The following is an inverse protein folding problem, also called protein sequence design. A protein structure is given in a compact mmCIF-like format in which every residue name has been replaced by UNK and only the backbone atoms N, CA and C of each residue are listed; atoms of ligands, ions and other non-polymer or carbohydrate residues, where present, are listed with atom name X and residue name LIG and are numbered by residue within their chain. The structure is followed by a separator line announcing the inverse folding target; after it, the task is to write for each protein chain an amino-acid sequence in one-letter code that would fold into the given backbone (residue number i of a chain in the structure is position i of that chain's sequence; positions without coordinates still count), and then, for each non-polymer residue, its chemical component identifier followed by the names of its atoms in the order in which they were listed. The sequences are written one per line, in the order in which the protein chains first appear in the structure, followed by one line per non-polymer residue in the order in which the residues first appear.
data_IF_687949390853
#
_entry.id   IF_687949390853
#
_cell.length_a   1.000
_cell.length_b   1.000
_cell.length_c   1.000
_cell.angle_alpha   90.00
_cell.angle_beta   90.00
_cell.angle_gamma   90.00
#
_symmetry.space_group_name_H-M   'P 1'
#
loop_
_entity.id
_entity.type
_entity.pdbx_description
1 polymer ?
#
# COMPACT_ATOMS: atom_id res chain seq x y z
N UNK A 1 -49.62 -64.58 7.87
CA UNK A 1 -49.87 -64.06 6.32
C UNK A 1 -51.50 -64.25 6.27
N UNK A 2 -51.96 -62.38 6.54
CA UNK A 2 -52.98 -61.99 6.28
C UNK A 2 -53.08 -61.28 5.46
N UNK A 3 -53.79 -60.87 4.37
CA UNK A 3 -53.78 -60.03 3.36
C UNK A 3 -54.01 -58.96 4.25
N UNK A 4 -53.40 -57.54 3.76
CA UNK A 4 -54.04 -56.47 4.01
C UNK A 4 -54.66 -55.89 2.91
N UNK A 5 -56.47 -55.89 3.10
CA UNK A 5 -57.29 -55.62 2.21
C UNK A 5 -56.91 -54.02 2.13
N UNK A 6 -55.86 -53.37 1.13
CA UNK A 6 -55.57 -52.39 0.35
C UNK A 6 -56.88 -51.32 0.26
N UNK A 7 -57.88 -51.65 0.15
CA UNK A 7 -59.22 -51.04 -1.03
C UNK A 7 -60.13 -50.47 0.03
N UNK A 8 -59.71 -50.16 1.58
CA UNK A 8 -60.80 -49.22 2.49
C UNK A 8 -60.60 -47.92 2.29
N UNK A 9 -61.07 -46.61 1.63
CA UNK A 9 -60.03 -45.45 1.64
C UNK A 9 -60.79 -44.90 3.33
N UNK A 10 -61.23 -45.69 4.28
CA UNK A 10 -62.04 -45.36 5.61
C UNK A 10 -60.21 -45.59 6.34
N UNK A 11 -59.68 -46.67 6.08
CA UNK A 11 -58.62 -47.10 6.56
C UNK A 11 -57.32 -46.22 6.11
N UNK A 12 -57.35 -46.00 5.28
CA UNK A 12 -56.13 -44.84 4.52
C UNK A 12 -56.44 -43.44 5.29
N UNK A 13 -57.36 -42.91 5.33
CA UNK A 13 -57.56 -42.12 6.06
C UNK A 13 -57.49 -41.96 7.55
N UNK A 14 -57.86 -42.99 8.28
CA UNK A 14 -57.25 -42.92 9.45
C UNK A 14 -55.88 -42.92 9.94
N UNK A 15 -55.26 -43.62 9.23
CA UNK A 15 -53.83 -43.58 8.60
C UNK A 15 -53.37 -41.89 8.64
N UNK A 16 -53.81 -41.45 7.58
CA UNK A 16 -53.49 -40.22 7.08
C UNK A 16 -53.47 -38.90 8.49
N UNK A 17 -54.51 -39.12 8.97
CA UNK A 17 -54.96 -38.44 10.56
C UNK A 17 -54.09 -38.59 11.69
N UNK A 18 -53.82 -40.27 11.60
CA UNK A 18 -52.74 -40.55 12.78
C UNK A 18 -51.49 -40.22 12.24
N UNK A 19 -50.77 -40.00 11.09
CA UNK A 19 -49.55 -39.40 10.94
C UNK A 19 -49.82 -38.02 10.93
N UNK A 20 -50.45 -37.44 10.83
CA UNK A 20 -51.04 -35.63 10.91
C UNK A 20 -50.83 -35.48 12.48
N UNK A 21 -51.49 -36.55 13.38
CA UNK A 21 -51.54 -36.01 14.69
C UNK A 21 -50.19 -36.39 15.02
N UNK A 22 -49.23 -37.17 14.71
CA UNK A 22 -48.10 -38.20 15.57
C UNK A 22 -46.97 -36.70 14.34
N UNK A 23 -46.84 -36.18 13.44
CA UNK A 23 -46.45 -34.72 13.01
C UNK A 23 -46.57 -33.69 13.64
N UNK A 24 -47.87 -33.47 14.11
CA UNK A 24 -48.33 -32.54 15.15
C UNK A 24 -48.05 -32.44 16.56
N UNK A 25 -47.89 -33.86 16.84
CA UNK A 25 -46.83 -33.72 17.92
C UNK A 25 -45.14 -33.82 18.21
N UNK A 26 -44.79 -34.62 16.97
CA UNK A 26 -43.24 -34.17 16.83
C UNK A 26 -43.18 -32.60 16.54
N UNK A 27 -43.72 -32.24 15.56
CA UNK A 27 -43.62 -30.70 15.54
C UNK A 27 -43.46 -29.47 17.14
N UNK A 28 -44.25 -30.37 17.46
CA UNK A 28 -44.67 -29.39 18.89
C UNK A 28 -43.71 -29.65 20.29
N UNK A 29 -42.58 -30.82 19.89
CA UNK A 29 -41.68 -31.17 21.16
C UNK A 29 -40.14 -29.82 20.33
N UNK A 30 -39.99 -28.67 21.52
CA UNK A 30 -39.17 -28.07 20.91
C UNK A 30 -38.21 -29.19 21.18
N UNK A 31 -37.22 -28.67 19.88
CA UNK A 31 -36.10 -29.46 19.77
C UNK A 31 -34.86 -29.36 20.71
N UNK A 32 -35.00 -28.55 21.63
CA UNK A 32 -34.52 -27.81 23.14
C UNK A 32 -35.46 -27.66 24.02
N UNK A 33 -34.92 -28.04 25.26
CA UNK A 33 -36.12 -27.21 26.28
C UNK A 33 -35.02 -27.21 27.21
N UNK A 34 -34.64 -26.23 27.73
CA UNK A 34 -33.76 -25.31 28.41
C UNK A 34 -34.34 -25.19 30.14
N UNK A 35 -33.86 -25.67 31.31
CA UNK A 35 -34.97 -25.95 32.46
C UNK A 35 -34.56 -24.68 33.00
N UNK A 36 -33.17 -23.76 32.72
CA UNK A 36 -33.01 -22.94 33.61
C UNK A 36 -32.01 -22.00 32.65
N UNK A 37 -32.97 -20.28 32.80
CA UNK A 37 -32.13 -19.36 32.21
C UNK A 37 -30.29 -19.42 32.02
N UNK A 38 -29.65 -19.96 32.54
CA UNK A 38 -28.18 -20.56 32.84
C UNK A 38 -28.11 -21.68 31.84
N UNK A 39 -28.01 -22.51 31.85
CA UNK A 39 -28.59 -23.68 30.87
C UNK A 39 -28.69 -22.74 29.07
N UNK A 40 -29.60 -22.14 29.09
CA UNK A 40 -29.84 -21.09 27.56
C UNK A 40 -28.63 -20.34 27.18
N UNK A 41 -28.06 -20.18 28.35
CA UNK A 41 -26.50 -19.16 28.54
C UNK A 41 -25.40 -20.16 27.91
N UNK A 42 -25.09 -21.30 28.95
CA UNK A 42 -24.27 -22.30 28.53
C UNK A 42 -24.26 -22.92 26.82
N UNK A 43 -25.56 -23.16 26.86
CA UNK A 43 -26.08 -24.25 25.52
C UNK A 43 -25.63 -23.01 24.16
N UNK A 44 -25.78 -21.76 24.31
CA UNK A 44 -25.62 -20.91 23.56
C UNK A 44 -24.24 -20.29 23.59
N UNK A 45 -23.36 -20.05 24.51
CA UNK A 45 -22.27 -19.76 24.57
C UNK A 45 -21.17 -20.50 24.42
N UNK A 46 -21.29 -21.95 24.54
CA UNK A 46 -20.67 -22.90 24.40
C UNK A 46 -20.33 -22.88 22.58
N UNK A 47 -21.29 -23.55 21.69
CA UNK A 47 -20.88 -23.13 20.59
C UNK A 47 -20.11 -21.91 20.26
N UNK A 48 -20.50 -20.85 20.63
CA UNK A 48 -20.12 -19.07 20.10
C UNK A 48 -18.78 -19.17 20.78
N UNK A 49 -18.48 -19.95 22.14
CA UNK A 49 -17.03 -19.45 22.47
C UNK A 49 -16.27 -21.13 21.71
N UNK A 50 -16.73 -22.03 21.11
CA UNK A 50 -16.13 -22.88 20.30
C UNK A 50 -15.71 -22.36 18.88
N UNK A 51 -16.66 -21.46 18.51
CA UNK A 51 -16.44 -21.07 17.49
C UNK A 51 -15.31 -19.48 17.74
N UNK A 52 -15.41 -18.89 18.25
CA UNK A 52 -14.27 -18.05 18.39
C UNK A 52 -13.15 -18.40 18.66
N UNK A 53 -12.69 -19.79 19.93
CA UNK A 53 -11.77 -20.23 20.12
C UNK A 53 -11.08 -21.25 18.85
N UNK A 54 -12.25 -21.27 17.82
CA UNK A 54 -11.64 -22.14 16.13
C UNK A 54 -10.67 -20.74 15.63
N UNK A 55 -11.64 -19.39 15.61
CA UNK A 55 -11.48 -18.57 14.84
C UNK A 55 -9.96 -18.16 15.15
N UNK A 56 -9.96 -17.78 17.06
CA UNK A 56 -8.79 -17.99 17.46
C UNK A 56 -7.89 -18.65 17.24
N UNK A 57 -7.83 -19.96 16.91
CA UNK A 57 -7.05 -20.81 16.79
C UNK A 57 -6.44 -20.92 15.49
N UNK A 58 -7.31 -20.58 14.46
CA UNK A 58 -6.98 -19.98 13.24
C UNK A 58 -6.25 -19.23 12.78
N UNK A 59 -6.64 -17.80 13.54
CA UNK A 59 -5.77 -16.57 13.81
C UNK A 59 -4.55 -16.68 14.11
N UNK A 60 -4.28 -17.57 14.82
CA UNK A 60 -3.28 -17.47 16.27
C UNK A 60 -2.01 -18.44 15.95
N UNK A 61 -2.40 -19.84 14.59
CA UNK A 61 -1.60 -20.88 14.54
C UNK A 61 -1.48 -20.96 13.19
N UNK A 62 -2.60 -20.74 12.47
CA UNK A 62 -2.48 -21.36 10.85
C UNK A 62 -2.10 -20.14 10.29
N UNK A 63 -2.88 -18.83 10.72
CA UNK A 63 -2.21 -17.36 9.69
C UNK A 63 -1.51 -16.86 10.60
N UNK A 64 -1.05 -16.74 11.99
CA UNK A 64 0.74 -16.61 12.83
C UNK A 64 2.00 -17.14 11.81
N UNK A 65 1.71 -18.37 11.55
CA UNK A 65 2.59 -19.42 11.25
C UNK A 65 2.91 -18.85 9.86
N UNK A 66 1.88 -17.89 9.18
CA UNK A 66 2.31 -17.28 7.93
C UNK A 66 2.53 -15.88 8.08
N UNK A 67 2.58 -15.29 9.10
CA UNK A 67 2.46 -14.17 9.97
C UNK A 67 0.90 -13.34 8.88
N UNK A 68 0.18 -13.59 8.85
CA UNK A 68 -1.41 -12.92 8.47
C UNK A 68 -2.07 -13.01 9.95
N UNK A 69 -1.57 -12.98 11.12
CA UNK A 69 -2.30 -13.15 11.57
C UNK A 69 -3.05 -11.59 12.16
N UNK A 70 -4.00 -11.72 12.61
CA UNK A 70 -4.56 -10.10 12.82
C UNK A 70 -3.99 -9.20 13.55
N UNK A 71 -3.08 -9.57 14.68
CA UNK A 71 -2.15 -8.66 15.29
C UNK A 71 -1.19 -8.19 14.51
N UNK A 72 -0.17 -9.03 14.08
CA UNK A 72 0.60 -8.73 12.74
C UNK A 72 0.13 -7.38 11.72
N UNK A 73 -0.79 -8.01 11.22
CA UNK A 73 -2.00 -7.26 10.23
C UNK A 73 -2.10 -5.58 10.63
N UNK A 74 -1.95 -5.83 11.99
CA UNK A 74 -2.23 -4.45 12.08
C UNK A 74 -1.35 -3.24 13.03
N UNK A 75 -0.30 -4.78 12.71
CA UNK A 75 0.65 -3.56 13.52
C UNK A 75 1.48 -2.98 11.93
N UNK A 76 1.91 -3.75 10.53
CA UNK A 76 1.95 -3.19 9.83
C UNK A 76 1.07 -2.19 9.23
N UNK A 77 -0.08 -1.79 9.42
CA UNK A 77 -1.02 -1.18 8.63
C UNK A 77 -0.95 -0.09 9.68
N UNK A 78 -0.63 -0.29 11.16
CA UNK A 78 -0.01 1.37 11.47
C UNK A 78 1.05 1.65 11.72
N UNK A 79 2.05 0.62 11.26
CA UNK A 79 3.81 1.38 11.42
C UNK A 79 3.57 1.90 9.99
N UNK A 80 2.51 1.64 9.08
CA UNK A 80 2.98 2.39 7.79
C UNK A 80 1.94 3.73 7.83
N UNK A 81 0.45 3.43 8.12
CA UNK A 81 0.25 4.98 8.95
C UNK A 81 0.91 5.99 9.36
N UNK A 82 1.92 5.69 10.63
CA UNK A 82 2.50 6.06 11.57
C UNK A 82 3.62 6.95 10.79
N UNK A 83 4.13 6.35 9.57
CA UNK A 83 5.07 6.56 8.38
C UNK A 83 4.50 7.74 7.52
N UNK A 84 3.37 7.54 7.17
CA UNK A 84 2.59 8.50 6.71
C UNK A 84 2.35 9.89 7.00
N UNK A 85 1.83 9.80 8.37
CA UNK A 85 1.53 10.85 9.78
C UNK A 85 2.38 11.66 10.40
N UNK A 86 3.96 11.10 9.78
CA UNK A 86 5.19 11.89 10.29
C UNK A 86 5.66 12.99 8.85
N UNK A 87 5.25 12.01 7.40
CA UNK A 87 5.40 12.57 6.38
C UNK A 87 4.11 14.38 6.14
N UNK A 88 2.78 13.86 6.22
CA UNK A 88 2.61 14.77 6.28
C UNK A 88 2.46 15.84 7.22
N UNK A 89 3.01 15.75 8.44
CA UNK A 89 3.08 16.55 9.66
C UNK A 89 4.53 17.70 9.37
N UNK A 90 5.34 16.97 8.61
CA UNK A 90 6.55 18.03 8.05
C UNK A 90 6.20 18.28 6.79
N UNK A 91 5.16 17.58 5.49
CA UNK A 91 4.68 18.42 4.63
C UNK A 91 3.71 19.86 5.17
N UNK A 92 3.15 19.86 6.42
CA UNK A 92 2.18 21.03 6.12
C UNK A 92 2.58 21.67 6.97
N UNK A 93 3.71 21.61 7.45
CA UNK A 93 4.82 22.59 8.01
C UNK A 93 5.75 23.31 6.49
N UNK A 94 6.24 22.48 6.16
CA UNK A 94 6.52 23.25 5.14
C UNK A 94 5.77 23.90 3.93
N UNK A 95 4.42 23.39 4.14
CA UNK A 95 3.61 24.59 2.82
C UNK A 95 2.93 25.68 3.46
N UNK A 96 3.30 25.59 5.33
CA UNK A 96 2.89 26.84 5.66
C UNK A 96 4.33 27.37 6.21
N UNK A 97 5.46 27.48 5.22
CA UNK A 97 6.43 28.31 5.35
C UNK A 97 7.47 28.22 6.49
N UNK A 98 7.15 26.69 7.27
CA UNK A 98 7.82 27.13 8.09
C UNK A 98 9.02 26.26 8.33
N UNK A 99 9.95 26.26 7.06
CA UNK A 99 10.83 25.16 6.90
C UNK A 99 11.67 24.44 7.98
N UNK A 100 12.26 26.18 9.11
CA UNK A 100 12.73 25.35 10.53
C UNK A 100 12.08 24.60 10.99
N UNK A 101 10.81 24.92 11.71
CA UNK A 101 10.27 23.91 12.34
C UNK A 101 9.81 22.60 11.27
N UNK A 102 10.24 22.37 9.95
CA UNK A 102 9.71 21.43 9.76
C UNK A 102 10.87 20.06 9.41
N UNK A 103 11.92 21.02 9.43
CA UNK A 103 13.39 20.39 9.75
C UNK A 103 13.59 19.99 11.32
N UNK A 104 12.99 20.60 11.72
CA UNK A 104 13.15 20.50 13.69
C UNK A 104 12.16 19.10 13.64
N UNK A 105 11.53 19.01 13.26
CA UNK A 105 10.59 17.76 13.32
C UNK A 105 10.78 16.92 13.11
N UNK A 106 11.17 17.01 11.72
CA UNK A 106 11.60 15.32 10.44
C UNK A 106 13.13 14.62 11.68
N UNK A 107 14.08 15.75 12.14
CA UNK A 107 15.06 15.27 12.71
C UNK A 107 14.80 14.74 13.93
N UNK A 108 13.81 15.24 14.84
CA UNK A 108 12.89 14.57 16.27
C UNK A 108 12.70 13.56 15.72
N UNK A 109 11.97 13.23 14.67
CA UNK A 109 11.48 11.91 14.64
C UNK A 109 12.35 10.62 13.69
N UNK A 110 13.40 10.79 12.98
CA UNK A 110 14.12 10.43 12.51
C UNK A 110 14.77 8.63 13.14
N UNK A 111 14.83 8.70 14.49
CA UNK A 111 15.19 7.68 14.76
C UNK A 111 13.70 6.65 15.29
N UNK A 112 12.87 7.15 15.43
CA UNK A 112 11.66 6.49 14.91
C UNK A 112 11.02 5.91 13.93
N UNK A 113 11.26 6.35 12.81
CA UNK A 113 11.06 6.34 11.18
C UNK A 113 11.59 5.41 11.37
N UNK A 114 13.43 5.16 11.24
CA UNK A 114 14.24 4.01 10.66
C UNK A 114 13.92 3.06 11.61
N UNK A 115 13.72 2.51 13.15
CA UNK A 115 12.70 1.71 13.80
C UNK A 115 11.61 0.77 13.03
N UNK A 116 10.66 1.98 12.37
CA UNK A 116 9.41 1.30 11.99
C UNK A 116 9.38 0.64 10.70
N UNK A 117 10.69 1.29 9.76
CA UNK A 117 10.58 1.50 8.13
C UNK A 117 11.68 -0.75 8.96
N UNK A 118 12.58 -0.45 9.48
CA UNK A 118 13.17 -2.05 9.54
C UNK A 118 12.26 -2.74 9.94
N UNK A 119 11.12 -2.79 11.10
CA UNK A 119 10.14 -3.40 11.40
C UNK A 119 9.33 -3.46 10.50
N UNK A 120 9.44 -3.01 9.60
CA UNK A 120 8.01 -3.23 8.79
C UNK A 120 8.83 -3.96 7.25
N UNK A 121 10.13 -3.55 7.16
CA UNK A 121 10.62 -4.58 6.22
C UNK A 121 10.88 -5.59 6.83
N UNK A 122 11.61 -6.26 8.02
CA UNK A 122 11.86 -7.41 8.10
C UNK A 122 10.55 -8.26 8.69
N UNK A 123 9.36 -7.35 8.55
CA UNK A 123 8.11 -7.96 8.19
C UNK A 123 7.76 -9.05 6.75
N UNK A 124 8.43 -7.87 5.81
CA UNK A 124 8.12 -7.95 4.73
C UNK A 124 8.89 -9.13 4.05
N UNK A 125 10.10 -9.36 4.75
CA UNK A 125 11.07 -10.18 4.18
C UNK A 125 10.21 -11.22 4.46
N UNK A 126 9.63 -11.93 5.83
CA UNK A 126 8.97 -13.20 6.05
C UNK A 126 7.81 -13.36 4.90
N UNK A 127 6.90 -12.38 4.85
CA UNK A 127 5.69 -12.24 4.42
C UNK A 127 5.43 -11.16 2.94
N UNK A 128 6.04 -11.35 2.01
CA UNK A 128 6.16 -10.55 0.80
C UNK A 128 5.00 -10.16 0.33
N UNK A 129 4.50 -11.47 0.08
CA UNK A 129 3.02 -10.98 -0.85
C UNK A 129 1.71 -10.41 0.04
N UNK A 130 1.87 -10.33 1.44
CA UNK A 130 0.84 -9.50 2.06
C UNK A 130 0.42 -8.25 1.79
N UNK A 131 1.97 -7.39 1.31
CA UNK A 131 1.70 -6.29 0.96
C UNK A 131 0.76 -5.78 0.30
N UNK A 132 0.11 -4.26 0.30
CA UNK A 132 -1.01 -3.80 -1.20
C UNK A 132 0.59 -3.27 -1.78
N UNK A 133 0.43 -2.81 -3.00
CA UNK A 133 1.14 -2.27 -3.98
C UNK A 133 1.71 -0.90 -3.39
N UNK A 134 0.41 -0.02 -2.72
CA UNK A 134 0.84 1.44 -2.39
C UNK A 134 1.71 0.88 -0.92
N UNK A 135 1.34 0.09 -0.32
CA UNK A 135 2.20 0.10 1.27
C UNK A 135 3.36 -0.56 0.14
N UNK A 136 3.99 -1.48 -0.26
CA UNK A 136 4.94 -1.72 -0.95
C UNK A 136 6.11 -0.26 -1.61
N UNK A 137 4.88 0.39 -2.01
CA UNK A 137 5.69 2.00 -2.64
C UNK A 137 6.03 2.85 -1.93
N UNK A 138 5.39 2.91 -0.14
CA UNK A 138 5.63 3.45 0.45
C UNK A 138 7.36 2.78 1.15
N UNK A 139 6.83 1.59 1.62
CA UNK A 139 8.22 1.34 2.06
C UNK A 139 9.14 0.93 1.23
N UNK A 140 9.65 0.46 -0.38
CA UNK A 140 10.30 0.96 -1.00
C UNK A 140 10.76 2.32 -0.86
N UNK A 141 10.01 3.31 -0.77
CA UNK A 141 9.91 4.89 -0.73
C UNK A 141 11.19 5.55 0.56
N UNK A 142 10.60 4.82 1.57
CA UNK A 142 11.38 5.19 2.88
C UNK A 142 12.74 4.21 3.11
N UNK A 143 13.19 3.18 2.22
CA UNK A 143 14.52 2.67 2.09
C UNK A 143 15.16 3.22 1.51
N UNK A 144 14.60 4.27 0.17
CA UNK A 144 15.60 5.28 -0.26
C UNK A 144 16.02 6.35 0.63
N UNK A 145 15.58 6.74 1.84
CA UNK A 145 15.59 7.68 2.15
C UNK A 145 16.49 7.80 3.22
N UNK A 146 16.93 5.83 3.63
CA UNK A 146 17.67 5.73 4.74
C UNK A 146 18.70 4.93 3.88
N UNK A 147 18.74 5.15 2.23
CA UNK A 147 20.13 4.99 1.80
C UNK A 147 20.40 3.46 2.10
N UNK A 148 19.32 2.37 2.09
CA UNK A 148 19.32 1.36 1.89
C UNK A 148 18.93 0.53 0.75
N UNK A 149 19.46 1.10 -0.43
CA UNK A 149 18.92 1.02 -2.01
C UNK A 149 18.84 -0.35 -2.14
N UNK A 150 19.87 -0.92 -1.93
CA UNK A 150 19.53 -2.25 -2.50
C UNK A 150 18.61 -3.14 -2.10
N UNK A 151 18.21 -3.33 -0.45
CA UNK A 151 16.97 -3.30 -0.06
C UNK A 151 15.67 -2.95 -0.48
N UNK A 152 15.17 -1.43 -0.84
CA UNK A 152 14.46 -0.93 -1.89
C UNK A 152 14.34 -1.89 -2.87
N UNK A 153 15.59 -1.99 -4.09
CA UNK A 153 15.68 -2.78 -5.49
C UNK A 153 14.74 -3.96 -4.84
N UNK A 154 14.39 -4.91 -3.52
CA UNK A 154 14.35 -6.03 -3.45
C UNK A 154 12.66 -5.76 -3.26
N UNK A 155 12.42 -5.01 -2.58
CA UNK A 155 10.74 -4.44 -2.14
C UNK A 155 10.14 -3.98 -3.68
N UNK A 156 10.68 -3.56 -4.43
CA UNK A 156 10.37 -2.77 -5.51
C UNK A 156 10.40 -4.01 -6.80
N UNK A 157 11.15 -4.98 -6.48
CA UNK A 157 10.59 -6.05 -7.71
C UNK A 157 9.71 -6.64 -7.11
N UNK A 158 9.12 -6.80 -6.49
CA UNK A 158 7.35 -7.69 -6.08
C UNK A 158 6.46 -6.13 -6.52
N UNK A 159 6.77 -4.59 -5.98
CA UNK A 159 5.82 -3.56 -6.25
C UNK A 159 5.32 -3.58 -7.86
N UNK A 160 6.71 -3.72 -8.50
CA UNK A 160 7.17 -4.37 -10.16
C UNK A 160 5.76 -5.22 -11.07
N UNK A 161 5.84 -6.22 -10.20
CA UNK A 161 4.91 -7.16 -10.56
C UNK A 161 3.42 -7.18 -10.57
N UNK A 162 3.40 -6.38 -9.50
CA UNK A 162 1.50 -5.65 -9.38
C UNK A 162 1.14 -4.35 -10.47
N UNK A 163 2.04 -4.03 -11.40
CA UNK A 163 1.98 -3.00 -12.17
C UNK A 163 1.35 -3.16 -13.50
N UNK A 164 -0.07 -2.80 -13.90
CA UNK A 164 -0.92 -3.40 -15.18
C UNK A 164 -0.90 -2.34 -16.14
N UNK A 165 -1.54 -0.79 -15.29
CA UNK A 165 -1.66 0.39 -16.69
C UNK A 165 -0.52 1.05 -16.76
N UNK A 166 -0.46 1.70 -17.70
CA UNK A 166 0.50 2.15 -18.53
C UNK A 166 0.95 3.24 -17.66
N UNK A 167 -0.17 4.29 -16.77
CA UNK A 167 0.48 5.05 -15.29
C UNK A 167 1.35 4.39 -14.36
N UNK A 168 1.02 3.19 -14.20
CA UNK A 168 1.68 2.25 -12.95
C UNK A 168 2.67 1.72 -13.49
N UNK A 169 3.11 1.72 -14.45
CA UNK A 169 4.15 1.31 -15.60
C UNK A 169 5.07 2.39 -15.01
N UNK A 170 4.79 3.56 -15.32
CA UNK A 170 5.39 4.86 -15.74
C UNK A 170 5.98 5.72 -14.29
N UNK A 171 4.85 5.27 -13.23
CA UNK A 171 5.67 5.43 -12.09
C UNK A 171 6.44 4.66 -11.19
N UNK A 172 6.18 2.93 -11.41
CA UNK A 172 7.01 2.48 -11.23
C UNK A 172 8.58 2.56 -11.61
N UNK A 173 8.70 2.88 -13.32
CA UNK A 173 9.85 3.12 -13.67
C UNK A 173 10.31 4.32 -12.88
N UNK A 174 9.87 5.34 -12.79
CA UNK A 174 10.04 6.87 -11.87
C UNK A 174 10.33 6.09 -10.26
N UNK A 175 9.91 5.39 -10.25
CA UNK A 175 10.41 5.05 -8.66
C UNK A 175 11.45 4.11 -8.52
N UNK A 176 11.75 3.01 -9.70
CA UNK A 176 12.80 2.33 -9.92
C UNK A 176 14.18 3.10 -10.27
N UNK A 177 14.53 4.37 -10.77
CA UNK A 177 15.01 5.36 -11.53
C UNK A 177 15.35 6.22 -9.95
N UNK A 178 14.57 6.36 -8.89
CA UNK A 178 14.90 7.21 -7.50
C UNK A 178 16.01 5.88 -6.89
N UNK A 179 15.70 4.60 -7.04
CA UNK A 179 16.33 3.65 -6.56
C UNK A 179 18.08 3.95 -6.32
N UNK A 180 18.22 4.09 -8.24
CA UNK A 180 19.59 4.04 -8.62
C UNK A 180 19.85 5.67 -8.43
N UNK A 181 19.42 6.76 -8.17
CA UNK A 181 19.67 7.57 -8.29
C UNK A 181 20.31 8.16 -6.42
N UNK A 182 19.88 6.86 -5.76
CA UNK A 182 20.30 7.75 -4.56
C UNK A 182 21.50 6.73 -3.93
N UNK A 183 22.10 7.67 -3.30
CA UNK A 183 23.08 7.11 -2.89
C UNK A 183 23.32 5.93 -2.14
N UNK A 184 24.09 4.35 -2.04
CA UNK A 184 23.66 3.31 -1.62
C UNK A 184 24.37 2.58 -2.00
N UNK A 185 24.35 0.90 -2.12
CA UNK A 185 24.89 -0.16 -2.72
C UNK A 185 24.41 -0.56 -3.94
N UNK A 186 23.79 0.21 -4.40
CA UNK A 186 23.22 0.12 -5.71
C UNK A 186 23.34 1.50 -6.54
N UNK A 187 23.81 2.54 -6.52
CA UNK A 187 23.81 3.65 -6.93
C UNK A 187 23.97 3.70 -8.67
N UNK A 188 23.21 4.27 -9.33
CA UNK A 188 24.12 4.32 -10.97
C UNK A 188 23.08 5.23 -11.69
N UNK A 189 23.77 6.27 -11.64
CA UNK A 189 23.64 7.57 -12.14
C UNK A 189 23.14 7.43 -13.71
N UNK A 190 23.73 6.98 -14.49
CA UNK A 190 23.29 6.65 -15.84
C UNK A 190 22.18 5.85 -16.14
N UNK A 191 21.75 4.72 -15.41
CA UNK A 191 21.09 4.01 -15.04
C UNK A 191 19.34 4.01 -14.60
N UNK A 192 20.07 5.31 -13.81
CA UNK A 192 18.66 6.26 -13.44
C UNK A 192 18.18 6.71 -14.46
N UNK A 193 18.71 7.73 -15.04
CA UNK A 193 18.85 8.31 -16.46
C UNK A 193 18.06 7.79 -17.26
N UNK A 194 19.13 6.23 -18.07
CA UNK A 194 18.15 5.74 -18.87
C UNK A 194 16.54 5.36 -17.93
N UNK A 195 16.48 4.91 -16.73
CA UNK A 195 14.87 4.30 -16.71
C UNK A 195 14.10 6.04 -16.95
N UNK A 196 14.30 7.29 -16.39
CA UNK A 196 13.59 8.25 -16.42
C UNK A 196 13.40 8.37 -18.43
N UNK A 197 14.21 8.11 -18.70
CA UNK A 197 13.81 8.11 -20.22
C UNK A 197 12.70 6.93 -20.96
N UNK A 198 13.04 6.08 -20.47
CA UNK A 198 11.60 5.26 -20.26
C UNK A 198 10.82 5.36 -19.88
N UNK A 199 10.31 6.14 -18.59
CA UNK A 199 9.18 6.44 -17.63
C UNK A 199 8.23 7.48 -18.58
N UNK A 200 9.21 8.49 -19.12
CA UNK A 200 8.86 9.21 -19.52
C UNK A 200 7.69 8.92 -21.18
N UNK A 201 8.55 7.65 -22.27
CA UNK A 201 8.30 7.48 -23.15
C UNK A 201 6.74 6.63 -22.94
N UNK A 202 6.97 5.75 -21.74
CA UNK A 202 5.81 4.73 -21.25
C UNK A 202 4.55 5.80 -20.93
N UNK A 203 5.10 6.84 -20.63
CA UNK A 203 4.02 7.69 -20.09
C UNK A 203 2.89 8.44 -21.23
N UNK A 204 3.62 8.69 -22.07
CA UNK A 204 2.98 9.22 -22.94
C UNK A 204 1.80 8.89 -24.12
N UNK A 205 1.96 7.32 -23.52
CA UNK A 205 0.76 6.52 -23.40
C UNK A 205 -0.63 6.32 -22.55
N UNK A 206 -0.58 7.18 -21.47
CA UNK A 206 -1.51 8.15 -20.67
C UNK A 206 -2.62 9.07 -21.37
N UNK A 207 -3.96 8.18 -21.41
CA UNK A 207 -4.61 8.67 -22.28
C UNK A 207 -5.29 10.14 -21.74
N UNK A 208 -5.17 10.49 -20.80
CA UNK A 208 -5.70 11.79 -20.23
C UNK A 208 -4.33 12.15 -19.50
N UNK A 209 -4.93 13.86 -20.53
CA UNK A 209 -3.75 14.61 -20.71
C UNK A 209 -3.25 15.24 -19.42
N UNK A 210 -4.16 15.38 -18.35
CA UNK A 210 -4.23 15.81 -17.13
C UNK A 210 -3.39 15.13 -16.34
N UNK A 211 -3.61 13.72 -16.47
CA UNK A 211 -2.76 12.86 -15.49
C UNK A 211 -1.32 12.38 -16.66
N UNK A 212 -1.69 12.49 -17.69
CA UNK A 212 -0.30 12.51 -18.37
C UNK A 212 0.56 13.75 -18.20
N UNK A 213 0.46 15.17 -17.75
CA UNK A 213 1.49 16.18 -17.39
C UNK A 213 2.04 15.60 -15.92
N UNK A 214 0.66 15.36 -15.10
CA UNK A 214 1.59 15.36 -13.59
C UNK A 214 2.69 14.16 -13.85
N UNK A 215 2.62 13.16 -14.70
CA UNK A 215 3.77 12.08 -14.47
C UNK A 215 4.77 12.33 -15.06
N UNK A 216 4.47 13.20 -16.32
CA UNK A 216 5.70 13.53 -17.01
C UNK A 216 6.40 14.75 -16.17
N UNK A 217 5.50 15.50 -15.57
CA UNK A 217 6.41 16.77 -14.49
C UNK A 217 7.43 16.36 -13.11
N UNK A 218 6.55 15.14 -12.72
CA UNK A 218 7.43 13.96 -11.92
C UNK A 218 8.53 13.90 -12.35
N UNK A 219 8.76 13.17 -13.58
CA UNK A 219 10.10 12.45 -14.17
C UNK A 219 10.73 13.31 -14.78
N UNK A 220 10.75 14.31 -15.38
CA UNK A 220 11.00 15.34 -15.49
C UNK A 220 12.01 16.23 -14.28
N UNK A 221 11.26 16.61 -13.23
CA UNK A 221 11.52 16.86 -11.80
C UNK A 221 12.59 16.00 -11.90
N UNK A 222 12.69 14.93 -11.60
CA UNK A 222 12.93 13.57 -11.01
C UNK A 222 14.29 13.78 -12.05
N UNK A 223 14.29 13.95 -13.50
CA UNK A 223 15.12 13.65 -14.05
C UNK A 223 16.27 15.23 -13.88
N UNK A 224 16.14 16.34 -13.76
CA UNK A 224 16.37 17.36 -13.70
C UNK A 224 17.48 17.32 -12.78
N UNK A 225 16.70 16.50 -11.34
CA UNK A 225 17.49 16.76 -9.52
C UNK A 225 18.77 15.75 -10.26
N UNK A 226 18.46 14.72 -10.69
CA UNK A 226 19.45 13.36 -10.90
C UNK A 226 20.58 14.36 -12.13
N UNK A 227 20.48 14.58 -12.49
CA UNK A 227 21.35 15.44 -13.66
C UNK A 227 22.18 16.48 -12.64
N UNK A 228 21.39 17.30 -12.13
CA UNK A 228 22.60 18.21 -10.91
C UNK A 228 23.65 17.98 -10.11
N UNK A 229 22.71 16.43 -9.67
CA UNK A 229 23.51 15.69 -8.78
C UNK A 229 24.87 14.61 -9.67
N UNK A 230 24.28 14.77 -10.69
CA UNK A 230 26.00 14.18 -11.68
C UNK A 230 27.08 14.87 -11.89
N UNK A 231 28.48 14.58 -12.02
CA UNK A 231 29.29 15.53 -12.47
C UNK A 231 29.05 16.21 -13.60
N UNK A 232 29.30 17.06 -14.20
CA UNK A 232 28.95 18.12 -15.04
C UNK A 232 28.05 18.17 -15.75
N UNK A 233 26.77 17.47 -14.95
CA UNK A 233 25.21 17.60 -14.84
C UNK A 233 24.45 19.10 -15.27
N UNK A 234 25.13 19.43 -14.71
CA UNK A 234 24.48 21.10 -14.62
C UNK A 234 24.05 21.65 -15.64
N UNK A 235 24.80 21.65 -17.04
CA UNK A 235 24.52 22.06 -18.15
C UNK A 235 23.87 21.55 -19.08
N UNK A 236 22.92 19.91 -18.35
CA UNK A 236 21.71 19.32 -18.75
C UNK A 236 20.77 19.51 -18.10
N UNK A 237 21.12 19.81 -17.02
CA UNK A 237 20.04 20.26 -15.97
C UNK A 237 18.48 21.46 -15.95
N UNK A 238 19.06 22.62 -16.51
CA UNK A 238 18.39 23.85 -16.63
C UNK A 238 17.07 23.80 -18.07
N UNK A 239 17.35 23.49 -18.46
CA UNK A 239 16.24 22.82 -19.37
C UNK A 239 15.04 21.85 -19.09
N UNK A 240 15.12 21.25 -17.92
CA UNK A 240 13.98 20.59 -17.80
C UNK A 240 13.25 21.60 -16.78
N UNK A 241 14.09 22.34 -16.00
CA UNK A 241 13.30 23.52 -15.42
C UNK A 241 12.01 23.99 -16.36
N UNK A 242 12.26 24.91 -17.66
CA UNK A 242 12.29 25.30 -18.85
C UNK A 242 10.84 24.69 -19.43
N UNK A 243 11.30 23.26 -19.47
CA UNK A 243 9.78 21.96 -19.92
C UNK A 243 8.52 22.29 -18.85
N UNK A 244 9.00 22.34 -17.36
CA UNK A 244 8.34 22.39 -16.57
C UNK A 244 7.17 23.46 -16.28
N UNK A 245 7.90 24.62 -17.11
CA UNK A 245 7.37 25.61 -17.08
C UNK A 245 6.02 25.40 -18.31
N UNK A 246 7.28 25.34 -19.06
CA UNK A 246 5.70 25.18 -20.45
C UNK A 246 4.69 24.51 -20.10
N UNK A 247 4.93 23.18 -19.67
CA UNK A 247 3.96 22.58 -19.16
C UNK A 247 2.86 23.27 -18.03
N UNK A 248 3.36 23.61 -17.27
CA UNK A 248 2.61 24.34 -16.29
C UNK A 248 1.31 25.55 -16.87
N UNK A 249 1.81 25.62 -18.31
CA UNK A 249 0.69 26.79 -19.22
C UNK A 249 -0.48 25.87 -19.49
N UNK A 250 0.16 24.39 -20.20
CA UNK A 250 -1.09 23.69 -20.55
C UNK A 250 -2.03 22.66 -19.48
N UNK A 251 -1.23 22.76 -17.94
CA UNK A 251 -1.98 21.38 -17.48
C UNK A 251 -2.23 21.62 -15.77
N UNK A 252 -1.80 21.03 -15.08
CA UNK A 252 -1.70 21.22 -13.41
C UNK A 252 -1.23 22.49 -13.40
N UNK A 253 -0.74 23.87 -13.36
CA UNK A 253 -0.48 24.94 -13.57
C UNK A 253 0.45 24.93 -12.09
N UNK A 254 -0.82 24.99 -10.84
CA UNK A 254 -0.06 25.21 -9.49
C UNK A 254 1.37 24.68 -9.55
N UNK A 255 0.93 22.90 -9.44
CA UNK A 255 1.64 21.98 -8.72
C UNK A 255 3.42 22.12 -9.97
N UNK A 256 3.21 21.87 -11.24
CA UNK A 256 4.25 22.04 -11.98
C UNK A 256 4.83 23.37 -11.88
N UNK A 257 4.57 24.62 -12.05
CA UNK A 257 5.02 25.93 -11.44
C UNK A 257 5.86 25.69 -10.15
N UNK A 258 5.36 25.37 -9.53
CA UNK A 258 5.83 25.04 -8.14
C UNK A 258 7.36 23.86 -8.32
N UNK A 259 7.19 22.96 -8.85
CA UNK A 259 8.41 21.93 -9.06
C UNK A 259 9.60 22.80 -10.19
N UNK A 260 8.75 23.60 -11.09
CA UNK A 260 9.46 24.42 -12.12
C UNK A 260 10.37 25.57 -11.24
N UNK A 261 9.98 26.20 -10.22
CA UNK A 261 10.35 27.05 -9.49
C UNK A 261 11.56 26.52 -8.58
N UNK A 262 10.81 25.27 -7.75
CA UNK A 262 12.12 24.78 -6.62
C UNK A 262 13.34 23.73 -7.11
N UNK A 263 13.13 23.42 -9.00
CA UNK A 263 13.97 22.98 -9.73
C UNK A 263 14.76 24.28 -9.95
N UNK A 264 14.38 24.92 -10.16
CA UNK A 264 15.47 26.27 -10.53
C UNK A 264 15.94 26.83 -9.00
N UNK A 265 15.57 26.88 -8.13
CA UNK A 265 16.17 26.78 -6.67
C UNK A 265 17.04 26.15 -6.35
N UNK A 266 17.10 25.03 -6.88
CA UNK A 266 18.01 23.82 -6.51
C UNK A 266 19.33 24.17 -7.72
N UNK A 267 19.10 24.44 -8.91
CA UNK A 267 20.02 24.57 -9.92
C UNK A 267 20.56 25.52 -9.54
N UNK A 268 20.30 26.49 -9.38
CA UNK A 268 20.90 28.04 -8.87
C UNK A 268 21.83 27.24 -7.46
N UNK A 269 21.15 27.15 -6.03
CA UNK A 269 22.18 26.51 -5.47
C UNK A 269 23.16 25.84 -5.46
N UNK A 270 23.23 24.77 -6.42
CA UNK A 270 24.28 23.70 -6.71
C UNK A 270 25.25 23.93 -8.02
N UNK A 271 24.99 24.43 -8.91
CA UNK A 271 25.21 25.15 -10.00
C UNK A 271 25.69 25.80 -10.93
N UNK A 272 25.45 27.05 -10.04
CA UNK A 272 25.97 28.76 -10.28
C UNK A 272 26.92 28.28 -9.58
N UNK A 273 27.05 28.08 -8.12
CA UNK A 273 28.33 28.24 -7.16
C UNK A 273 29.45 27.10 -7.62
N UNK A 274 29.06 26.16 -8.54
CA UNK A 274 30.01 25.00 -8.53
C UNK A 274 30.87 26.02 -10.45
N UNK A 275 30.13 26.89 -10.90
CA UNK A 275 30.56 28.18 -12.38
C UNK A 275 31.51 28.48 -11.76
N UNK A 276 31.28 29.13 -10.54
CA UNK A 276 32.54 30.59 -9.80
C UNK A 276 33.51 29.84 -9.27
N UNK A 277 33.70 28.85 -9.03
CA UNK A 277 35.04 28.47 -8.38
C UNK A 277 36.10 27.32 -9.38
N UNK A 278 35.29 27.58 -10.18
CA UNK A 278 36.39 26.87 -11.60
C UNK A 278 36.81 27.54 -12.65
#
# INVERSE_FOLDING_TARGET
MSEIDSDNPLVLRQRITELENQLAEEQKKPFWTFDSWQDALKTVSLPIALIMALVAFWDTIILGAVGQDSKSIAQVRQNIEAIQTMDQKVYVLQDEGQDGRAQATEAAVVARRDRIVAETYDHWLRNPSYFRPAELQILTHHLILQYRTADALKVFEEYWRTRKTISQKAEAKLLEARIYAREGPVQDMEKAVGLLKEAFTISEGIRSSYDRLLVQGQILYKRGLTEIEREGGCDSAEPYADMLDEMATEGPSAILASAAADMRAQYTTRCTDRKSTG
#
